data_IF_200153422884
#
_entry.id   IF_200153422884
#
_cell.length_a   1.000
_cell.length_b   1.000
_cell.length_c   1.000
_cell.angle_alpha   90.00
_cell.angle_beta   90.00
_cell.angle_gamma   90.00
#
_symmetry.space_group_name_H-M   'P 1'
#
loop_
_entity.id
_entity.type
_entity.pdbx_description
1 polymer ?
#
# COMPACT_ATOMS: atom_id res chain seq x y z
N UNK A 1 8.63 60.68 -34.28
CA UNK A 1 8.12 59.94 -32.77
C UNK A 1 8.95 59.39 -32.42
N UNK A 2 9.45 59.60 -30.60
CA UNK A 2 10.57 58.85 -30.30
C UNK A 2 10.00 57.80 -29.81
N UNK A 3 10.49 56.35 -30.16
CA UNK A 3 10.18 55.13 -29.12
C UNK A 3 11.07 55.44 -27.90
N UNK A 4 10.11 55.52 -26.81
CA UNK A 4 10.15 56.15 -25.50
C UNK A 4 11.44 55.06 -24.64
N UNK A 5 12.19 55.24 -24.07
CA UNK A 5 13.20 54.40 -23.15
C UNK A 5 13.17 53.39 -22.60
N UNK A 6 11.92 54.02 -21.84
CA UNK A 6 11.39 53.33 -20.25
C UNK A 6 10.58 51.77 -20.38
N UNK A 7 10.67 51.65 -21.62
CA UNK A 7 10.20 50.29 -21.58
C UNK A 7 11.05 48.88 -21.39
N UNK A 8 12.10 49.27 -22.13
CA UNK A 8 13.43 48.16 -22.16
C UNK A 8 13.94 47.94 -20.93
N UNK A 9 14.31 48.65 -20.16
CA UNK A 9 15.26 48.90 -18.92
C UNK A 9 13.80 48.01 -17.65
N UNK A 10 12.66 47.70 -17.98
CA UNK A 10 12.29 46.82 -16.83
C UNK A 10 11.93 45.44 -17.07
N UNK A 11 12.10 45.17 -18.45
CA UNK A 11 12.05 43.65 -18.86
C UNK A 11 12.87 42.71 -18.79
N UNK A 12 14.59 43.38 -18.58
CA UNK A 12 15.89 43.32 -18.65
C UNK A 12 15.86 42.21 -17.00
N UNK A 13 15.25 42.95 -16.19
CA UNK A 13 15.40 42.74 -14.79
C UNK A 13 14.95 41.20 -14.22
N UNK A 14 13.13 40.88 -14.49
CA UNK A 14 12.49 40.30 -14.39
C UNK A 14 12.38 38.60 -15.09
N UNK A 15 13.62 38.68 -16.58
CA UNK A 15 14.32 37.88 -16.79
C UNK A 15 15.27 36.96 -16.21
N UNK A 16 15.69 37.72 -15.66
CA UNK A 16 17.30 36.84 -14.88
C UNK A 16 16.78 36.25 -13.33
N UNK A 17 15.60 36.87 -12.76
CA UNK A 17 14.94 36.10 -11.76
C UNK A 17 14.52 34.97 -11.91
N UNK A 18 14.09 34.84 -12.87
CA UNK A 18 12.85 33.42 -13.08
C UNK A 18 13.16 32.34 -13.82
N UNK A 19 14.72 32.64 -14.46
CA UNK A 19 15.23 31.11 -14.72
C UNK A 19 16.11 29.92 -13.74
N UNK A 20 16.39 30.94 -12.37
CA UNK A 20 17.16 30.69 -11.65
C UNK A 20 16.23 29.70 -10.40
N UNK A 21 15.25 30.20 -10.37
CA UNK A 21 14.37 29.16 -9.57
C UNK A 21 13.59 27.63 -10.25
N UNK A 22 13.50 27.93 -11.19
CA UNK A 22 12.63 27.04 -12.81
C UNK A 22 13.83 26.27 -12.75
N UNK A 23 15.08 26.22 -12.69
CA UNK A 23 16.42 25.02 -13.01
C UNK A 23 16.73 24.66 -11.86
N UNK A 24 16.31 24.80 -10.76
CA UNK A 24 16.70 24.04 -9.63
C UNK A 24 15.21 23.01 -8.99
N UNK A 25 14.06 23.23 -9.43
CA UNK A 25 13.02 22.70 -9.01
C UNK A 25 12.75 21.67 -10.40
N UNK A 26 13.21 21.09 -11.37
CA UNK A 26 13.55 20.68 -12.26
C UNK A 26 14.57 19.73 -12.52
N UNK A 27 15.80 20.01 -11.64
CA UNK A 27 16.95 19.04 -11.43
C UNK A 27 16.40 18.22 -10.07
N UNK A 28 15.83 19.04 -9.21
CA UNK A 28 15.71 18.52 -8.37
C UNK A 28 14.95 17.27 -8.50
N UNK A 29 13.35 17.46 -9.47
CA UNK A 29 12.71 16.71 -9.70
C UNK A 29 13.55 15.40 -10.65
N UNK A 30 13.87 15.51 -11.41
CA UNK A 30 15.17 14.63 -12.33
C UNK A 30 15.95 14.13 -11.66
N UNK A 31 16.53 14.49 -10.48
CA UNK A 31 17.65 13.58 -9.60
C UNK A 31 16.67 12.90 -9.04
N UNK A 32 15.56 12.99 -8.18
CA UNK A 32 14.09 11.97 -7.58
C UNK A 32 13.80 11.10 -8.39
N UNK A 33 13.11 11.33 -9.67
CA UNK A 33 13.06 10.56 -10.51
C UNK A 33 14.18 9.03 -11.15
N UNK A 34 14.96 9.92 -10.96
CA UNK A 34 16.75 8.90 -11.32
C UNK A 34 16.68 7.99 -10.35
N UNK A 35 16.84 8.66 -9.22
CA UNK A 35 17.40 8.22 -8.01
C UNK A 35 16.01 7.11 -7.48
N UNK A 36 14.57 7.26 -7.78
CA UNK A 36 13.28 6.58 -7.77
C UNK A 36 13.55 5.51 -8.21
N UNK A 37 13.70 5.55 -10.21
CA UNK A 37 14.20 4.15 -10.86
C UNK A 37 15.21 3.41 -10.61
N UNK A 38 16.40 3.91 -10.30
CA UNK A 38 17.51 3.22 -9.70
C UNK A 38 17.58 2.33 -8.62
N UNK A 39 16.06 2.88 -7.38
CA UNK A 39 16.04 2.61 -6.16
C UNK A 39 15.36 1.32 -6.70
N UNK A 40 13.98 1.74 -7.78
CA UNK A 40 13.18 0.12 -8.63
C UNK A 40 13.64 -0.85 -9.05
N UNK A 41 15.14 -0.32 -9.90
CA UNK A 41 15.33 -1.54 -10.38
C UNK A 41 16.56 -2.53 -9.51
N UNK A 42 16.74 -1.78 -8.34
CA UNK A 42 17.37 -2.31 -7.03
C UNK A 42 16.41 -3.25 -6.25
N UNK A 43 14.89 -2.91 -6.50
CA UNK A 43 14.00 -3.92 -5.33
C UNK A 43 13.51 -4.97 -6.25
N UNK A 44 13.75 -6.25 -5.52
CA UNK A 44 13.01 -7.12 -5.73
C UNK A 44 11.18 -7.71 -5.77
N UNK A 45 10.60 -7.71 -6.48
CA UNK A 45 8.70 -8.33 -5.84
C UNK A 45 9.14 -9.38 -4.65
N UNK A 46 8.17 -9.00 -3.69
CA UNK A 46 8.15 -9.27 -2.33
C UNK A 46 7.65 -10.78 -2.62
N UNK A 47 8.52 -11.97 -2.58
CA UNK A 47 7.98 -13.51 -2.79
C UNK A 47 7.14 -13.81 -2.31
N UNK A 48 6.88 -13.15 -1.62
CA UNK A 48 5.63 -13.78 0.54
C UNK A 48 4.51 -13.61 -0.03
N UNK A 49 4.55 -12.20 -1.12
CA UNK A 49 2.83 -11.78 -1.46
C UNK A 49 3.18 -11.61 -2.98
N UNK A 50 4.40 -12.00 -3.58
CA UNK A 50 4.41 -12.15 -4.91
C UNK A 50 3.80 -10.63 -5.83
N UNK A 51 4.07 -9.59 -4.80
CA UNK A 51 4.49 -8.24 -5.53
C UNK A 51 3.01 -7.16 -5.11
N UNK A 52 2.30 -8.20 -4.44
CA UNK A 52 0.51 -7.50 -4.30
C UNK A 52 0.97 -6.49 -2.99
N UNK A 53 1.69 -6.72 -2.03
CA UNK A 53 2.17 -5.74 -0.53
C UNK A 53 0.56 -6.12 0.04
N UNK A 54 -0.35 -7.21 -0.28
CA UNK A 54 -1.22 -7.53 0.65
C UNK A 54 -1.30 -8.79 1.31
N UNK A 55 -1.24 -8.81 2.61
CA UNK A 55 -1.51 -10.30 3.23
C UNK A 55 -2.27 -11.74 2.52
N UNK A 56 -1.23 -12.88 2.40
CA UNK A 56 -1.75 -14.23 1.12
C UNK A 56 -2.58 -14.67 1.94
N UNK A 57 -2.84 -14.81 3.42
CA UNK A 57 -3.40 -16.08 4.29
C UNK A 57 -5.10 -15.13 4.33
N UNK A 58 -5.51 -13.88 4.20
CA UNK A 58 -6.39 -13.12 4.84
C UNK A 58 -6.96 -12.64 3.41
N UNK A 59 -6.44 -12.29 2.56
CA UNK A 59 -6.13 -11.36 1.27
C UNK A 59 -6.82 -9.86 1.25
N UNK A 60 -6.02 -9.45 2.39
CA UNK A 60 -6.36 -7.92 2.81
C UNK A 60 -7.32 -7.82 4.00
N UNK A 61 -8.18 -8.39 4.46
CA UNK A 61 -9.57 -8.33 4.86
C UNK A 61 -9.37 -8.08 6.27
N UNK A 62 -7.81 -8.93 6.88
CA UNK A 62 -7.68 -8.86 8.36
C UNK A 62 -8.17 -10.13 9.03
N UNK A 63 -9.33 -10.82 8.57
CA UNK A 63 -9.74 -12.18 8.70
C UNK A 63 -9.88 -13.15 8.12
N UNK A 64 -10.12 -14.29 8.84
CA UNK A 64 -9.96 -15.52 8.03
C UNK A 64 -11.16 -16.26 8.35
N UNK A 65 -11.86 -17.24 7.93
CA UNK A 65 -13.06 -17.83 8.04
C UNK A 65 -11.91 -18.99 8.80
N UNK A 66 -12.58 -19.05 10.45
CA UNK A 66 -12.39 -20.41 10.81
C UNK A 66 -13.16 -21.67 9.88
N UNK A 67 -11.84 -22.85 9.17
CA UNK A 67 -12.49 -24.13 9.27
C UNK A 67 -13.34 -25.16 10.31
N UNK A 68 -14.39 -25.37 9.97
CA UNK A 68 -15.06 -25.67 11.85
C UNK A 68 -14.09 -27.54 11.09
N UNK A 69 -13.71 -28.10 12.37
CA UNK A 69 -12.92 -29.11 12.37
C UNK A 69 -14.08 -29.97 12.92
N UNK A 70 -13.97 -31.04 12.82
CA UNK A 70 -15.10 -32.26 12.61
C UNK A 70 -15.59 -32.28 14.23
N UNK A 71 -15.08 -32.12 15.25
CA UNK A 71 -15.09 -32.32 16.49
C UNK A 71 -16.13 -31.22 17.01
N UNK A 72 -15.20 -29.80 16.26
CA UNK A 72 -16.30 -28.89 16.37
C UNK A 72 -17.73 -28.91 15.44
N UNK A 73 -17.94 -29.20 14.19
CA UNK A 73 -19.09 -29.25 13.63
C UNK A 73 -19.82 -30.33 14.70
N UNK A 74 -19.66 -31.52 15.17
CA UNK A 74 -20.51 -31.83 16.19
C UNK A 74 -20.96 -31.62 17.14
N UNK A 75 -20.10 -30.64 18.06
CA UNK A 75 -20.42 -29.79 19.14
C UNK A 75 -21.58 -28.64 19.03
N UNK A 76 -21.65 -28.26 17.69
CA UNK A 76 -22.30 -27.37 16.58
C UNK A 76 -23.99 -28.02 16.71
N UNK A 77 -23.83 -29.45 15.83
CA UNK A 77 -24.71 -30.05 15.69
C UNK A 77 -25.39 -30.72 17.29
N UNK A 78 -24.82 -30.81 18.10
CA UNK A 78 -25.44 -31.36 19.79
C UNK A 78 -25.90 -29.63 20.10
N UNK A 79 -25.50 -28.83 20.23
CA UNK A 79 -25.63 -27.38 21.04
C UNK A 79 -26.95 -26.77 20.38
N UNK A 80 -27.31 -27.17 18.76
CA UNK A 80 -28.37 -26.16 18.07
C UNK A 80 -29.64 -26.62 18.72
N UNK A 81 -30.11 -25.62 18.59
CA UNK A 81 -31.61 -25.65 18.86
C UNK A 81 -32.99 -25.94 17.82
N UNK A 82 -31.98 -25.22 16.09
CA UNK A 82 -32.91 -25.27 14.95
C UNK A 82 -32.00 -25.49 13.64
N UNK A 83 -32.32 -25.46 12.70
CA UNK A 83 -31.55 -25.63 11.48
C UNK A 83 -30.53 -24.71 11.33
N UNK A 84 -30.93 -23.17 11.69
CA UNK A 84 -29.79 -22.56 10.90
C UNK A 84 -29.12 -22.05 12.28
N UNK A 85 -29.16 -22.55 13.13
CA UNK A 85 -27.72 -22.48 13.94
C UNK A 85 -26.88 -23.82 14.62
N UNK A 86 -27.30 -25.15 13.09
CA UNK A 86 -27.02 -26.59 13.20
C UNK A 86 -25.08 -26.88 12.95
N UNK A 87 -24.47 -25.58 12.36
CA UNK A 87 -22.97 -25.47 11.79
C UNK A 87 -22.30 -24.50 12.79
N UNK A 88 -23.22 -23.85 13.36
CA UNK A 88 -22.82 -22.58 14.39
C UNK A 88 -23.13 -22.62 15.98
N UNK A 89 -23.95 -23.55 16.31
CA UNK A 89 -24.26 -23.17 18.25
C UNK A 89 -23.02 -23.94 18.70
N UNK A 90 -22.88 -22.92 20.00
CA UNK A 90 -22.01 -23.19 20.90
C UNK A 90 -20.58 -22.88 20.59
N UNK A 91 -20.27 -22.21 19.29
CA UNK A 91 -18.74 -22.50 18.68
C UNK A 91 -18.21 -20.65 18.80
N UNK A 92 -17.20 -20.59 18.86
CA UNK A 92 -16.59 -19.68 18.45
C UNK A 92 -17.08 -18.52 17.38
N UNK A 93 -16.96 -17.25 17.06
CA UNK A 93 -16.86 -16.78 16.24
C UNK A 93 -16.57 -17.56 14.46
N UNK A 94 -17.13 -17.34 13.62
CA UNK A 94 -17.31 -18.64 12.52
C UNK A 94 -15.98 -18.14 11.88
N UNK A 95 -15.05 -16.52 12.60
CA UNK A 95 -14.02 -15.74 11.60
C UNK A 95 -13.22 -15.95 13.06
N UNK A 96 -11.99 -15.50 12.55
CA UNK A 96 -10.57 -15.27 13.95
C UNK A 96 -10.20 -14.16 12.94
N UNK A 97 -9.14 -13.12 14.00
CA UNK A 97 -8.97 -12.27 12.85
C UNK A 97 -7.40 -13.01 12.51
N UNK A 98 -7.04 -12.72 11.29
CA UNK A 98 -5.76 -13.01 11.08
C UNK A 98 -4.27 -12.94 11.90
N UNK A 99 -3.77 -13.79 12.30
CA UNK A 99 -2.78 -14.19 13.19
C UNK A 99 -1.30 -13.82 12.32
N UNK A 100 -1.15 -14.34 10.99
CA UNK A 100 -0.08 -13.89 10.11
C UNK A 100 -0.05 -12.69 9.91
N UNK A 101 -0.88 -11.56 10.06
CA UNK A 101 -0.68 -10.17 9.44
C UNK A 101 -0.78 -9.30 11.10
N UNK A 102 -1.34 -9.85 11.84
CA UNK A 102 -2.24 -9.57 12.98
C UNK A 102 -3.25 -7.89 12.73
N UNK A 103 -4.08 -8.78 11.86
CA UNK A 103 -4.90 -7.85 11.40
C UNK A 103 -4.56 -6.93 10.52
N UNK A 104 -2.92 -6.26 10.23
CA UNK A 104 -2.88 -5.39 9.69
C UNK A 104 -3.74 -5.05 8.20
N UNK A 105 -3.28 -6.87 7.78
CA UNK A 105 -4.22 -6.77 6.28
C UNK A 105 -2.68 -6.71 5.18
N UNK A 106 -1.85 -6.05 5.51
CA UNK A 106 -0.16 -6.21 4.58
C UNK A 106 0.36 -7.57 4.76
N UNK A 107 1.21 -7.69 3.61
CA UNK A 107 2.36 -8.58 3.94
C UNK A 107 3.16 -7.63 5.27
N UNK A 108 3.60 -8.74 6.14
CA UNK A 108 4.53 -8.48 6.96
C UNK A 108 6.00 -8.07 6.58
N UNK A 109 6.04 -9.32 5.19
CA UNK A 109 7.61 -9.48 5.21
C UNK A 109 8.15 -8.02 4.37
N UNK A 110 7.47 -7.63 3.53
CA UNK A 110 7.21 -6.15 2.90
C UNK A 110 7.14 -4.99 3.52
N UNK A 111 6.09 -5.06 4.68
CA UNK A 111 5.64 -3.84 5.32
C UNK A 111 4.75 -3.20 4.60
N UNK A 112 3.91 -4.05 3.54
CA UNK A 112 2.86 -4.06 2.44
C UNK A 112 3.05 -3.34 1.54
N UNK A 113 4.79 -2.76 1.05
CA UNK A 113 4.96 -2.13 -0.23
C UNK A 113 5.06 -3.47 -1.40
N UNK A 114 5.11 -4.48 -1.23
CA UNK A 114 5.19 -5.45 -1.88
C UNK A 114 6.54 -6.03 -2.73
N UNK A 115 7.75 -4.72 -2.18
CA UNK A 115 9.21 -5.11 -2.86
C UNK A 115 9.65 -5.02 -1.89
N UNK A 116 10.79 -5.63 -1.60
CA UNK A 116 12.05 -5.92 -1.03
C UNK A 116 13.54 -5.74 -1.71
N UNK A 117 14.04 -4.39 -0.73
CA UNK A 117 15.60 -4.76 -0.86
C UNK A 117 16.00 -5.40 -1.37
N UNK A 118 16.88 -5.70 -2.64
CA UNK A 118 17.85 -6.79 -2.59
C UNK A 118 18.97 -6.91 -1.54
#
# INVERSE_FOLDING_TARGET
MRVSPALAETAVSIAIAATVVGTAATILARRSSKAAEEAEASMKECEACLGSGICPECKGEGFVLKKLSDANAEKARLTAKNMATRYTAGLPKKWSYCTKCSSTRSCITCGGSGKTSI
#
